data_IF_155682962294
#
_entry.id   IF_155682962294
#
_cell.length_a   1.000
_cell.length_b   1.000
_cell.length_c   1.000
_cell.angle_alpha   90.00
_cell.angle_beta   90.00
_cell.angle_gamma   90.00
#
_symmetry.space_group_name_H-M   'P 1'
#
loop_
_entity.id
_entity.type
_entity.pdbx_description
1 polymer ?
#
# COMPACT_ATOMS: atom_id res chain seq x y z
N UNK A 1 8.87 18.95 -72.26
CA UNK A 1 7.56 18.75 -71.23
C UNK A 1 8.00 18.23 -70.50
N UNK A 2 7.22 17.76 -69.15
CA UNK A 2 7.34 17.54 -67.65
C UNK A 2 6.42 16.27 -67.63
N UNK A 3 6.90 15.27 -67.28
CA UNK A 3 6.42 14.44 -66.24
C UNK A 3 7.54 13.42 -65.36
N UNK A 4 6.89 14.37 -63.94
CA UNK A 4 6.55 13.69 -62.78
C UNK A 4 7.03 12.26 -62.30
N UNK A 5 8.39 12.56 -61.60
CA UNK A 5 8.56 12.03 -60.10
C UNK A 5 7.28 11.37 -59.30
N UNK A 6 6.94 10.00 -59.36
CA UNK A 6 6.16 9.52 -58.29
C UNK A 6 7.19 9.22 -57.07
N UNK A 7 7.21 9.77 -56.50
CA UNK A 7 8.08 9.25 -55.16
C UNK A 7 7.26 8.35 -54.22
N UNK A 8 7.15 7.12 -54.04
CA UNK A 8 5.74 6.83 -53.04
C UNK A 8 7.01 6.70 -51.41
N UNK A 9 5.81 7.41 -50.99
CA UNK A 9 6.80 7.15 -49.53
C UNK A 9 5.45 6.50 -48.43
N UNK A 10 6.58 5.17 -48.19
CA UNK A 10 5.87 4.11 -47.54
C UNK A 10 6.30 4.71 -46.26
N UNK A 11 4.76 5.31 -45.46
CA UNK A 11 4.64 5.64 -44.08
C UNK A 11 4.68 4.14 -43.86
N UNK A 12 5.63 3.60 -43.03
CA UNK A 12 5.54 2.45 -41.98
C UNK A 12 5.05 3.06 -41.20
N UNK A 13 3.84 2.84 -40.62
CA UNK A 13 2.76 2.72 -39.46
C UNK A 13 3.45 1.62 -38.78
N UNK A 14 4.01 2.10 -37.85
CA UNK A 14 4.42 1.35 -36.46
C UNK A 14 3.30 0.80 -35.64
N UNK A 15 2.06 -0.55 -36.17
CA UNK A 15 1.21 -0.58 -35.21
C UNK A 15 1.84 -0.70 -33.69
N UNK A 16 1.40 -0.41 -32.99
CA UNK A 16 1.62 -0.20 -31.56
C UNK A 16 1.37 -1.55 -30.98
N UNK A 17 1.30 -3.15 -30.70
CA UNK A 17 0.78 -4.15 -30.73
C UNK A 17 0.64 -4.09 -29.32
N UNK A 18 -1.15 -4.42 -28.94
CA UNK A 18 -1.74 -4.26 -27.58
C UNK A 18 -0.63 -5.62 -26.86
N UNK A 19 -0.14 -5.47 -25.76
CA UNK A 19 0.19 -6.19 -24.52
C UNK A 19 -0.71 -6.63 -23.62
N UNK A 20 -0.39 -7.43 -22.81
CA UNK A 20 -1.31 -8.19 -21.97
C UNK A 20 -0.65 -8.13 -20.31
N UNK A 21 -1.47 -7.26 -19.79
CA UNK A 21 -1.13 -7.76 -18.40
C UNK A 21 -1.53 -8.53 -17.38
N UNK A 22 -1.23 -9.72 -16.72
CA UNK A 22 -2.16 -10.74 -16.25
C UNK A 22 -1.81 -10.01 -14.99
N UNK A 23 -3.34 -9.69 -13.99
CA UNK A 23 -3.24 -9.40 -12.53
C UNK A 23 -3.25 -10.14 -11.16
N UNK A 24 -3.15 -10.17 -10.46
CA UNK A 24 -3.22 -10.96 -8.96
C UNK A 24 -4.76 -12.12 -9.15
N UNK A 25 -5.74 -12.30 -10.10
CA UNK A 25 -6.44 -13.59 -10.05
C UNK A 25 -6.35 -13.68 -11.35
N UNK A 26 -4.94 -13.74 -12.11
CA UNK A 26 -4.72 -14.88 -13.49
C UNK A 26 -5.46 -14.20 -14.48
N UNK A 27 -6.19 -13.35 -14.49
CA UNK A 27 -7.56 -12.63 -15.58
C UNK A 27 -6.09 -11.92 -16.00
N UNK A 28 -5.85 -11.91 -17.91
CA UNK A 28 -5.19 -11.34 -18.75
C UNK A 28 -6.02 -10.70 -19.55
N UNK A 29 -5.36 -9.07 -18.95
CA UNK A 29 -6.26 -7.89 -19.77
C UNK A 29 -5.42 -7.21 -20.61
N UNK A 30 -5.49 -7.09 -22.25
CA UNK A 30 -4.91 -6.89 -23.07
C UNK A 30 -5.18 -5.54 -23.39
N UNK A 31 -4.48 -4.97 -22.84
CA UNK A 31 -4.12 -3.03 -23.28
C UNK A 31 -3.50 -2.71 -24.58
N UNK A 32 -4.22 -1.75 -25.65
CA UNK A 32 -3.58 -1.67 -27.19
C UNK A 32 -2.40 -0.47 -26.45
N UNK A 33 -2.59 -0.09 -25.83
CA UNK A 33 -0.74 0.59 -25.49
C UNK A 33 -1.23 1.64 -24.11
N UNK A 34 -0.39 1.62 -23.28
CA UNK A 34 -0.36 2.39 -22.41
C UNK A 34 -1.00 3.19 -22.09
N UNK A 35 -2.23 2.90 -20.83
CA UNK A 35 -3.02 3.96 -20.97
C UNK A 35 -3.07 5.21 -20.39
N UNK A 36 -3.30 5.99 -20.50
CA UNK A 36 -3.49 7.74 -20.60
C UNK A 36 -4.45 8.83 -19.38
N UNK A 37 -5.78 7.55 -18.98
CA UNK A 37 -6.81 8.35 -18.61
C UNK A 37 -6.87 6.93 -17.66
N UNK A 38 -6.31 7.36 -15.93
CA UNK A 38 -6.29 5.80 -15.35
C UNK A 38 -7.01 6.26 -14.03
N UNK A 39 -7.47 5.50 -13.39
CA UNK A 39 -8.59 5.59 -12.00
C UNK A 39 -8.01 4.77 -11.15
N UNK A 40 -7.64 4.94 -10.36
CA UNK A 40 -7.30 4.13 -8.92
C UNK A 40 -8.46 3.85 -7.88
N UNK A 41 -8.46 2.65 -6.99
CA UNK A 41 -9.52 3.01 -6.49
C UNK A 41 -8.75 1.90 -4.80
N UNK A 42 -7.41 2.36 -4.55
CA UNK A 42 -6.52 1.99 -3.70
C UNK A 42 -5.32 2.90 -3.58
N UNK A 43 -5.19 3.62 -2.26
CA UNK A 43 -4.42 4.41 -2.04
C UNK A 43 -2.85 3.71 -2.72
N UNK A 44 -2.27 3.01 -1.77
CA UNK A 44 -1.07 2.06 -2.51
C UNK A 44 -1.34 2.05 -4.07
N UNK A 45 -2.18 1.96 -5.20
CA UNK A 45 -1.82 2.45 -6.27
C UNK A 45 -1.43 3.79 -6.71
N UNK A 46 -2.62 4.13 -6.43
CA UNK A 46 -2.28 5.85 -6.76
C UNK A 46 -0.84 6.64 -6.20
N UNK A 47 -0.33 6.03 -5.18
CA UNK A 47 1.38 6.01 -4.80
C UNK A 47 1.83 5.71 -5.40
N UNK A 48 1.44 4.43 -6.27
CA UNK A 48 2.57 3.68 -7.16
C UNK A 48 2.54 4.29 -8.55
N UNK A 49 1.59 4.27 -8.94
CA UNK A 49 1.21 5.46 -10.23
C UNK A 49 2.40 6.33 -10.44
N UNK A 50 2.15 6.90 -9.38
CA UNK A 50 3.03 8.54 -9.06
C UNK A 50 4.16 8.28 -8.79
N UNK A 51 4.80 7.11 -8.08
CA UNK A 51 6.08 7.06 -7.80
C UNK A 51 6.81 6.76 -9.26
N UNK A 52 6.27 6.01 -10.02
CA UNK A 52 6.44 5.52 -11.39
C UNK A 52 6.39 6.42 -12.52
N UNK A 53 6.26 7.70 -12.10
CA UNK A 53 6.64 9.10 -13.34
C UNK A 53 5.50 9.38 -13.90
N UNK A 54 3.80 8.57 -13.77
CA UNK A 54 2.84 8.63 -14.65
C UNK A 54 1.41 9.36 -13.23
N UNK A 55 2.27 10.36 -12.30
CA UNK A 55 0.66 10.81 -11.59
C UNK A 55 -0.15 11.47 -12.06
N UNK A 56 0.15 12.53 -13.70
CA UNK A 56 -0.64 13.01 -14.83
C UNK A 56 -1.51 12.04 -15.22
N UNK A 57 -1.48 10.93 -15.60
CA UNK A 57 -2.30 10.36 -15.96
C UNK A 57 -3.72 9.57 -15.37
N UNK A 58 -3.06 10.03 -13.66
CA UNK A 58 -4.53 9.24 -12.83
C UNK A 58 -5.67 10.80 -13.41
N UNK A 59 -6.81 10.48 -13.37
CA UNK A 59 -8.14 11.30 -13.58
C UNK A 59 -9.17 10.95 -12.78
N UNK A 60 -8.92 10.07 -11.67
CA UNK A 60 -9.98 9.66 -11.05
C UNK A 60 -9.31 9.23 -9.35
N UNK A 61 -9.46 9.13 -8.28
CA UNK A 61 -8.99 8.62 -7.35
C UNK A 61 -9.99 8.38 -6.12
N UNK A 62 -9.19 7.54 -5.42
CA UNK A 62 -10.40 6.74 -4.22
C UNK A 62 -10.31 7.92 -3.10
N UNK A 63 -10.95 8.15 -2.33
CA UNK A 63 -10.91 9.03 -1.85
C UNK A 63 -9.89 9.51 -0.18
N UNK A 64 -9.79 7.91 0.11
CA UNK A 64 -8.10 8.20 0.98
C UNK A 64 -6.55 8.39 0.99
N UNK A 65 -6.87 8.06 -1.18
CA UNK A 65 -5.74 8.86 -1.59
C UNK A 65 -5.57 10.25 -1.78
N UNK A 66 -4.65 10.63 -0.85
CA UNK A 66 -3.78 11.58 0.05
C UNK A 66 -2.11 12.29 -0.69
N UNK A 67 -1.69 11.13 -1.16
CA UNK A 67 -0.07 11.72 -1.38
C UNK A 67 0.36 11.32 -2.50
N UNK A 68 1.15 11.80 -3.83
CA UNK A 68 1.46 13.38 -3.54
C UNK A 68 -0.14 13.93 -3.17
N UNK A 69 0.41 15.27 -2.74
CA UNK A 69 -0.79 16.29 -2.60
C UNK A 69 -1.32 16.84 -3.91
N UNK A 70 -0.63 16.68 -5.14
CA UNK A 70 -1.38 16.72 -6.28
C UNK A 70 -2.57 16.11 -6.47
N UNK A 71 -2.51 14.93 -5.85
CA UNK A 71 -3.57 13.83 -6.58
C UNK A 71 -4.93 14.25 -5.36
N UNK A 72 -4.85 14.99 -4.58
CA UNK A 72 -6.42 15.43 -3.79
C UNK A 72 -6.80 16.14 -4.64
N UNK A 73 -6.30 17.12 -5.92
CA UNK A 73 -7.10 17.95 -6.89
C UNK A 73 -8.06 16.80 -7.55
N UNK A 74 -8.09 15.45 -7.85
CA UNK A 74 -8.51 14.71 -8.83
C UNK A 74 -10.37 14.31 -8.39
N UNK A 75 -11.46 14.15 -9.04
CA UNK A 75 -12.56 13.41 -8.66
C UNK A 75 -12.11 12.17 -7.73
N UNK A 76 -12.63 12.18 -6.55
CA UNK A 76 -12.70 11.02 -5.93
C UNK A 76 -13.91 10.34 -6.27
N UNK A 77 -13.75 8.90 -6.39
CA UNK A 77 -14.58 8.14 -7.00
C UNK A 77 -14.87 6.94 -5.65
N UNK A 78 -15.50 7.66 -4.34
CA UNK A 78 -15.90 6.57 -3.33
C UNK A 78 -14.64 6.06 -2.83
N UNK A 79 -15.06 5.09 -1.64
CA UNK A 79 -13.66 4.50 -1.14
C UNK A 79 -13.44 2.87 -1.68
N UNK A 80 -12.26 2.07 -1.73
CA UNK A 80 -11.89 0.75 -2.03
C UNK A 80 -12.84 -0.20 -2.21
N UNK A 81 -13.99 -0.05 -0.77
CA UNK A 81 -15.57 -0.87 -0.54
C UNK A 81 -16.56 -0.68 -1.08
N UNK A 82 -17.07 0.68 -1.22
CA UNK A 82 -17.99 1.58 -2.00
C UNK A 82 -17.59 2.79 -2.97
N UNK A 83 -16.81 1.85 -4.11
CA UNK A 83 -16.72 2.89 -5.26
C UNK A 83 -17.78 2.83 -5.81
N UNK A 84 -18.14 4.09 -6.23
CA UNK A 84 -19.13 5.02 -7.24
C UNK A 84 -19.19 4.72 -8.94
N UNK A 85 -19.09 3.55 -9.45
CA UNK A 85 -18.78 3.17 -10.95
C UNK A 85 -19.67 4.13 -11.55
N UNK A 86 -20.85 4.84 -11.45
CA UNK A 86 -21.19 5.58 -12.65
C UNK A 86 -20.14 7.02 -12.60
N UNK A 87 -19.69 7.24 -11.66
CA UNK A 87 -18.73 8.34 -11.59
C UNK A 87 -17.52 8.12 -12.59
N UNK A 88 -17.09 6.48 -11.87
CA UNK A 88 -15.41 5.60 -12.91
C UNK A 88 -15.98 5.96 -14.40
N UNK A 89 -17.33 5.31 -14.60
CA UNK A 89 -17.17 5.44 -15.91
C UNK A 89 -17.65 6.29 -16.60
N UNK A 90 -17.97 7.49 -16.29
CA UNK A 90 -17.98 8.84 -16.69
C UNK A 90 -16.71 9.21 -16.68
N UNK A 91 -15.87 9.10 -15.85
CA UNK A 91 -14.06 9.81 -16.51
C UNK A 91 -13.57 8.89 -17.99
N UNK A 92 -14.54 7.86 -18.33
CA UNK A 92 -14.02 7.39 -19.43
C UNK A 92 -12.64 6.81 -19.06
N UNK A 93 -12.17 5.98 -18.46
CA UNK A 93 -10.94 5.68 -18.21
C UNK A 93 -10.35 4.85 -19.25
N UNK A 94 -8.85 4.72 -19.75
CA UNK A 94 -8.42 3.58 -20.46
C UNK A 94 -8.48 2.33 -19.32
N UNK A 95 -8.07 2.53 -18.08
CA UNK A 95 -7.97 1.21 -17.20
C UNK A 95 -8.26 2.00 -16.04
N UNK A 96 -8.80 0.57 -15.18
CA UNK A 96 -9.14 1.16 -13.79
C UNK A 96 -8.43 0.18 -12.73
N UNK A 97 -7.59 0.53 -11.88
CA UNK A 97 -7.08 -0.33 -10.66
C UNK A 97 -7.46 -0.47 -9.70
N UNK A 98 -7.85 -1.74 -9.02
CA UNK A 98 -8.16 -1.77 -7.94
C UNK A 98 -7.89 -2.82 -7.34
N UNK A 99 -8.71 -2.84 -5.77
CA UNK A 99 -8.25 -4.20 -4.98
C UNK A 99 -8.97 -5.84 -5.34
N UNK A 100 -8.72 -6.67 -4.65
CA UNK A 100 -9.28 -7.83 -5.03
C UNK A 100 -10.50 -7.42 -3.82
N UNK A 101 -10.38 -6.83 -2.88
CA UNK A 101 -11.29 -6.92 -2.09
C UNK A 101 -13.22 -5.59 -2.03
N UNK A 102 -12.33 -4.82 -3.72
CA UNK A 102 -13.43 -4.45 -4.43
C UNK A 102 -14.32 -4.87 -4.83
N UNK A 103 -15.94 -4.34 -4.80
CA UNK A 103 -17.29 -5.04 -4.66
C UNK A 103 -17.67 -4.79 -5.97
N UNK A 104 -17.17 -4.23 -6.82
CA UNK A 104 -17.38 -3.51 -8.24
C UNK A 104 -16.83 -3.96 -9.54
N UNK A 105 -15.21 -4.85 -9.06
CA UNK A 105 -14.64 -5.41 -10.32
C UNK A 105 -15.79 -6.14 -11.68
N UNK A 106 -16.67 -7.17 -11.38
CA UNK A 106 -17.19 -7.45 -12.68
C UNK A 106 -18.72 -6.42 -12.72
N UNK A 107 -19.00 -5.82 -11.94
CA UNK A 107 -19.93 -4.25 -12.89
C UNK A 107 -18.86 -3.67 -13.42
N UNK A 108 -18.02 -2.92 -12.87
CA UNK A 108 -16.69 -2.49 -14.30
C UNK A 108 -16.47 -3.04 -15.50
N UNK A 109 -16.38 -4.56 -15.30
CA UNK A 109 -15.94 -5.51 -16.43
C UNK A 109 -17.47 -5.52 -17.84
N UNK A 110 -18.22 -5.64 -16.56
CA UNK A 110 -19.85 -5.35 -17.81
C UNK A 110 -20.07 -4.55 -18.23
N UNK A 111 -19.78 -2.95 -17.74
CA UNK A 111 -19.82 -2.27 -18.40
C UNK A 111 -18.55 -1.74 -20.02
N UNK A 112 -17.44 -2.78 -19.46
CA UNK A 112 -16.87 -2.58 -20.88
C UNK A 112 -15.52 -1.67 -20.70
N UNK A 113 -15.23 -1.84 -19.59
CA UNK A 113 -13.92 -1.10 -18.70
C UNK A 113 -13.31 -2.25 -18.51
N UNK A 114 -11.71 -1.92 -18.64
CA UNK A 114 -10.29 -2.74 -18.44
C UNK A 114 -10.21 -2.75 -17.00
N UNK A 115 -10.15 -3.44 -16.37
CA UNK A 115 -10.09 -3.76 -15.03
C UNK A 115 -8.87 -4.51 -14.56
N UNK A 116 -7.96 -3.79 -13.84
CA UNK A 116 -6.55 -4.83 -13.44
C UNK A 116 -7.20 -4.92 -11.87
N UNK A 117 -7.21 -6.51 -10.94
CA UNK A 117 -6.81 -5.90 -9.71
C UNK A 117 -5.92 -6.46 -9.13
N UNK A 118 -5.14 -5.36 -8.47
CA UNK A 118 -3.90 -5.52 -7.79
C UNK A 118 -3.55 -4.98 -6.19
N UNK A 119 -3.69 -5.87 -5.50
CA UNK A 119 -3.70 -5.57 -3.52
C UNK A 119 -2.58 -6.25 -3.44
N UNK A 120 -1.90 -5.41 -2.88
CA UNK A 120 -0.07 -5.47 -2.31
C UNK A 120 -0.85 -6.10 -0.81
N UNK A 121 -0.30 -7.19 -0.49
CA UNK A 121 -0.64 -7.70 1.11
C UNK A 121 0.92 -7.57 1.94
N UNK A 122 1.74 -7.95 1.61
CA UNK A 122 3.06 -8.06 1.63
C UNK A 122 4.27 -7.75 0.59
N UNK A 123 5.81 -7.70 1.06
CA UNK A 123 6.62 -7.46 0.78
C UNK A 123 6.77 -7.70 -0.84
N UNK A 124 6.81 -8.83 -0.85
CA UNK A 124 6.46 -9.59 -2.14
C UNK A 124 5.23 -9.15 -3.53
N UNK A 125 4.26 -9.21 -2.59
CA UNK A 125 3.22 -8.74 -3.72
C UNK A 125 3.20 -6.95 -3.50
N UNK A 126 3.85 -6.61 -2.95
CA UNK A 126 4.28 -4.80 -3.35
C UNK A 126 5.30 -5.08 -4.41
N UNK A 127 6.19 -5.91 -4.59
CA UNK A 127 6.90 -6.09 -5.62
C UNK A 127 6.68 -6.18 -7.07
N UNK A 128 5.75 -7.70 -6.93
CA UNK A 128 4.44 -7.95 -7.90
C UNK A 128 3.95 -6.70 -8.66
N UNK A 129 3.27 -6.30 -7.79
CA UNK A 129 2.24 -5.34 -8.17
C UNK A 129 2.85 -4.11 -8.88
N UNK A 130 4.21 -3.61 -8.37
CA UNK A 130 5.19 -2.76 -9.26
C UNK A 130 5.27 -3.15 -10.31
N UNK A 131 5.83 -4.44 -10.63
CA UNK A 131 5.67 -4.82 -11.93
C UNK A 131 4.90 -4.83 -12.52
N UNK A 132 3.71 -5.41 -12.67
CA UNK A 132 2.26 -5.04 -13.24
C UNK A 132 2.11 -3.67 -13.75
N UNK A 133 2.43 -2.84 -12.33
CA UNK A 133 2.13 -1.37 -12.73
C UNK A 133 3.33 -1.03 -14.13
N UNK A 134 4.21 -1.52 -14.05
CA UNK A 134 5.76 -1.27 -14.62
C UNK A 134 5.43 -1.80 -16.58
N UNK A 135 4.42 -2.58 -16.43
CA UNK A 135 4.07 -3.12 -17.70
C UNK A 135 2.63 -2.19 -18.31
N UNK A 136 1.94 -2.16 -17.15
CA UNK A 136 0.80 -0.80 -17.29
C UNK A 136 0.96 0.19 -17.83
N UNK A 137 2.28 0.68 -17.40
CA UNK A 137 3.01 2.44 -17.56
C UNK A 137 3.40 2.36 -18.84
N UNK A 138 4.52 1.06 -19.40
CA UNK A 138 5.58 0.80 -20.43
C UNK A 138 6.49 1.76 -19.40
N UNK A 139 6.78 1.78 -18.44
CA UNK A 139 8.14 2.45 -17.71
C UNK A 139 9.32 1.28 -17.10
N UNK A 140 10.21 1.19 -17.22
CA UNK A 140 11.02 0.40 -16.46
C UNK A 140 11.58 0.11 -15.63
N UNK A 141 10.83 1.20 -14.64
CA UNK A 141 11.60 1.76 -13.50
C UNK A 141 10.85 0.90 -12.33
N UNK A 142 9.81 0.35 -12.65
CA UNK A 142 9.24 -0.69 -11.59
C UNK A 142 10.07 -1.66 -10.32
N UNK A 143 11.49 -1.73 -11.27
CA UNK A 143 12.60 -2.97 -10.79
C UNK A 143 13.09 -1.98 -9.63
N UNK A 144 13.84 -0.61 -10.15
CA UNK A 144 14.40 0.31 -9.38
C UNK A 144 13.47 1.06 -8.38
N UNK A 145 12.55 1.40 -8.24
CA UNK A 145 11.54 1.88 -7.69
C UNK A 145 11.41 0.62 -6.46
N UNK A 146 11.41 -0.94 -6.66
CA UNK A 146 11.22 -1.87 -5.51
C UNK A 146 12.50 -1.84 -4.38
N UNK A 147 13.92 -1.89 -5.68
CA UNK A 147 15.16 -1.74 -4.79
C UNK A 147 14.96 -0.45 -3.72
N UNK A 148 15.01 0.81 -4.53
CA UNK A 148 14.83 2.29 -3.55
C UNK A 148 13.86 1.47 -2.31
N UNK A 149 12.76 1.20 -2.58
CA UNK A 149 11.79 0.82 -1.38
C UNK A 149 12.26 -0.49 -0.72
N UNK A 150 12.53 -1.18 -0.98
CA UNK A 150 13.62 -2.21 -0.07
C UNK A 150 15.12 -1.84 0.71
N UNK A 151 16.05 -1.02 0.01
CA UNK A 151 17.28 -0.43 0.61
C UNK A 151 16.63 0.52 1.54
N UNK A 152 15.42 1.49 1.72
CA UNK A 152 14.74 2.51 2.60
C UNK A 152 14.45 1.26 3.48
N UNK A 153 14.15 0.14 3.37
CA UNK A 153 13.58 -0.46 4.85
C UNK A 153 14.46 -1.03 5.75
N UNK A 154 15.72 -1.54 4.46
CA UNK A 154 17.13 -2.18 5.36
C UNK A 154 18.04 -0.96 5.74
N UNK A 155 17.81 0.25 5.58
CA UNK A 155 18.72 1.06 5.88
C UNK A 155 17.92 1.76 7.66
N UNK A 156 16.23 1.24 7.12
CA UNK A 156 15.95 1.70 8.75
C UNK A 156 16.50 0.34 9.50
N UNK A 157 15.96 -0.56 9.71
CA UNK A 157 16.63 -1.55 10.54
C UNK A 157 18.06 -1.45 10.51
N UNK A 158 18.95 -1.26 10.12
CA UNK A 158 20.48 -0.74 10.62
C UNK A 158 20.74 0.34 11.06
N UNK A 159 19.70 1.21 11.62
CA UNK A 159 20.14 2.68 12.37
C UNK A 159 19.64 1.72 13.79
N UNK A 160 18.79 0.82 14.14
CA UNK A 160 18.35 0.51 15.23
C UNK A 160 19.49 -0.45 15.85
N UNK A 161 19.77 -0.07 17.47
CA UNK A 161 20.97 -0.84 17.99
C UNK A 161 20.42 -2.22 18.66
N UNK A 162 21.30 -3.04 18.29
CA UNK A 162 21.03 -4.53 18.78
C UNK A 162 19.98 -4.92 20.48
N UNK A 163 20.10 -4.07 20.90
CA UNK A 163 19.43 -3.61 22.91
C UNK A 163 18.03 -3.84 22.45
N UNK A 164 17.24 -3.07 20.88
CA UNK A 164 15.61 -3.26 20.52
C UNK A 164 15.50 -4.50 20.37
N UNK A 165 15.96 -5.56 19.52
CA UNK A 165 16.30 -6.70 18.64
C UNK A 165 14.94 -7.39 20.32
N UNK A 166 14.13 -8.28 19.52
CA UNK A 166 13.55 -9.44 20.87
C UNK A 166 12.33 -8.33 21.43
N UNK A 167 12.17 -7.08 21.22
CA UNK A 167 10.55 -6.32 21.58
C UNK A 167 9.76 -6.68 21.04
N UNK A 168 8.86 -7.13 22.50
CA UNK A 168 7.29 -7.39 21.67
C UNK A 168 6.49 -6.48 21.21
N UNK A 169 6.40 -6.15 19.97
CA UNK A 169 5.24 -4.99 19.22
C UNK A 169 4.13 -5.61 19.27
N UNK A 170 3.15 -4.81 19.40
CA UNK A 170 1.75 -5.06 19.03
C UNK A 170 0.99 -3.84 18.20
N UNK A 171 0.75 -3.94 17.04
CA UNK A 171 0.44 -3.16 16.07
C UNK A 171 -1.33 -3.19 15.89
N UNK A 172 -1.91 -2.35 16.44
CA UNK A 172 -3.23 -2.21 16.16
C UNK A 172 -3.65 -1.49 15.09
N UNK A 173 -4.57 -1.67 14.44
CA UNK A 173 -5.11 -1.17 12.88
C UNK A 173 -5.79 -0.71 13.66
N UNK A 174 -7.22 -0.87 14.17
CA UNK A 174 -8.15 -0.04 14.63
C UNK A 174 -9.14 -0.64 16.11
N UNK A 175 -9.40 0.62 16.33
CA UNK A 175 -10.12 0.29 17.73
C UNK A 175 -10.67 -0.93 18.11
N UNK A 176 -11.73 -1.82 16.98
CA UNK A 176 -12.08 -3.59 17.07
C UNK A 176 -11.51 -4.25 17.01
N UNK A 177 -9.75 -4.05 17.53
CA UNK A 177 -8.51 -4.90 17.76
C UNK A 177 -8.60 -5.63 16.58
N UNK A 178 -8.53 -5.27 15.36
CA UNK A 178 -7.56 -5.80 14.25
C UNK A 178 -6.02 -5.43 14.57
N UNK A 179 -5.46 -6.15 13.98
CA UNK A 179 -3.88 -6.38 14.11
C UNK A 179 -3.14 -6.21 13.16
N UNK A 180 -1.86 -5.96 12.71
CA UNK A 180 -0.85 -6.61 12.06
C UNK A 180 -0.81 -7.65 12.13
N UNK A 181 -0.55 -9.23 12.23
CA UNK A 181 0.16 -10.15 12.00
C UNK A 181 1.55 -9.95 11.36
N UNK A 182 2.16 -11.34 11.28
CA UNK A 182 3.75 -10.91 10.70
C UNK A 182 3.57 -11.59 9.21
N UNK A 183 2.81 -12.03 9.04
CA UNK A 183 2.08 -12.42 7.20
C UNK A 183 1.54 -10.85 6.44
N UNK A 184 1.51 -9.87 7.18
CA UNK A 184 1.38 -8.79 6.44
C UNK A 184 2.39 -7.83 6.33
N UNK A 185 2.35 -6.65 5.45
CA UNK A 185 3.32 -5.93 4.71
C UNK A 185 4.06 -4.99 6.69
N UNK A 186 3.02 -5.16 7.25
CA UNK A 186 3.23 -4.15 8.71
C UNK A 186 4.56 -5.31 9.27
N UNK A 187 3.88 -6.31 9.44
CA UNK A 187 4.17 -7.71 10.17
C UNK A 187 5.96 -8.11 9.73
N UNK A 188 6.26 -8.16 8.15
CA UNK A 188 7.32 -8.33 8.02
C UNK A 188 8.07 -7.25 7.82
N UNK A 189 7.66 -5.96 7.88
CA UNK A 189 8.36 -4.56 8.04
C UNK A 189 9.01 -5.03 9.43
N UNK A 190 8.44 -5.30 10.74
CA UNK A 190 8.32 -5.57 11.92
C UNK A 190 9.71 -6.74 11.70
N UNK A 191 9.20 -7.53 11.70
CA UNK A 191 10.44 -8.48 11.50
C UNK A 191 11.99 -8.30 11.02
N UNK A 192 11.70 -7.48 10.00
CA UNK A 192 12.74 -6.85 9.26
C UNK A 192 13.56 -6.10 10.18
N UNK A 193 13.04 -5.13 11.17
CA UNK A 193 13.29 -4.06 12.11
C UNK A 193 13.91 -4.97 13.61
N UNK A 194 14.19 -6.52 13.36
CA UNK A 194 14.36 -7.26 14.41
C UNK A 194 14.02 -7.53 15.44
N UNK A 195 12.33 -6.90 15.78
CA UNK A 195 11.82 -7.24 16.72
C UNK A 195 10.50 -8.30 16.60
N UNK A 196 10.05 -8.71 17.86
CA UNK A 196 9.01 -9.88 17.40
C UNK A 196 7.55 -9.30 17.78
N UNK A 197 6.92 -9.55 16.74
CA UNK A 197 5.38 -9.76 16.54
C UNK A 197 4.46 -10.32 17.14
N UNK A 198 3.44 -9.83 18.44
CA UNK A 198 3.10 -10.59 18.68
C UNK A 198 2.03 -11.65 18.23
N UNK A 199 1.36 -11.22 17.02
CA UNK A 199 1.00 -11.72 15.91
C UNK A 199 1.28 -12.75 15.25
N UNK A 200 1.06 -13.90 15.14
CA UNK A 200 1.96 -15.32 14.89
C UNK A 200 1.14 -14.73 13.17
N UNK A 201 2.01 -15.38 12.26
CA UNK A 201 1.45 -15.42 10.71
C UNK A 201 0.31 -16.31 10.50
N UNK A 202 0.65 -17.15 11.11
CA UNK A 202 -0.93 -18.58 11.63
C UNK A 202 -2.54 -17.66 11.51
N UNK A 203 -2.13 -16.35 11.98
CA UNK A 203 -3.70 -15.70 11.80
C UNK A 203 -3.63 -14.62 10.94
N UNK A 204 -2.65 -15.04 10.13
CA UNK A 204 -3.42 -14.20 8.68
C UNK A 204 -2.69 -12.96 8.72
N UNK A 205 -3.18 -11.99 7.87
CA UNK A 205 -2.40 -10.22 7.75
C UNK A 205 -3.16 -9.74 8.47
N UNK A 206 -4.08 -9.45 8.74
CA UNK A 206 -5.08 -8.48 9.35
C UNK A 206 -6.15 -9.11 10.47
N UNK A 207 -5.96 -10.07 11.39
CA UNK A 207 -6.76 -10.79 12.03
C UNK A 207 -7.54 -9.87 12.73
N UNK A 208 -8.93 -9.89 13.30
CA UNK A 208 -9.50 -9.83 14.67
C UNK A 208 -8.93 -10.46 15.63
N UNK A 209 -8.60 -9.78 16.66
CA UNK A 209 -8.32 -10.23 18.08
C UNK A 209 -9.16 -10.77 19.10
N UNK A 210 -9.06 -11.29 20.21
CA UNK A 210 -9.61 -11.35 21.03
C UNK A 210 -8.77 -10.43 21.63
N UNK A 211 -9.34 -9.18 22.41
CA UNK A 211 -8.77 -8.45 23.77
C UNK A 211 -8.14 -9.67 25.01
N UNK A 212 -8.75 -10.17 25.17
CA UNK A 212 -7.44 -11.22 26.15
C UNK A 212 -6.87 -11.58 25.69
N UNK A 213 -6.25 -11.88 24.64
CA UNK A 213 -4.92 -12.55 24.01
C UNK A 213 -4.42 -11.49 23.60
N UNK A 214 -4.49 -10.06 23.53
CA UNK A 214 -3.59 -8.70 23.69
C UNK A 214 -2.50 -8.76 25.09
N UNK A 215 -3.64 -8.89 26.20
CA UNK A 215 -3.32 -8.69 27.52
C UNK A 215 -2.38 -10.41 27.89
N UNK A 216 -3.02 -11.37 27.63
CA UNK A 216 -1.67 -12.55 27.76
C UNK A 216 -1.02 -12.67 26.68
N UNK A 217 -0.82 -11.96 26.01
CA UNK A 217 0.60 -11.40 25.19
C UNK A 217 1.81 -10.44 25.71
N UNK A 218 0.88 -9.60 26.52
CA UNK A 218 1.70 -8.88 27.26
C UNK A 218 2.76 -8.16 26.38
N UNK A 219 2.82 -7.21 25.52
CA UNK A 219 3.56 -6.59 24.36
C UNK A 219 4.48 -5.44 25.35
N UNK A 220 5.08 -5.68 24.93
CA UNK A 220 6.70 -4.20 25.16
C UNK A 220 6.64 -2.78 24.88
N UNK A 221 5.50 -3.19 23.89
CA UNK A 221 5.33 -2.13 22.95
C UNK A 221 4.23 -2.07 22.39
N UNK A 222 2.96 -0.69 22.16
CA UNK A 222 2.30 -0.63 21.27
C UNK A 222 2.41 0.19 20.58
N UNK A 223 2.06 -0.49 19.01
CA UNK A 223 2.19 0.85 18.05
C UNK A 223 0.77 1.15 17.00
N UNK A 224 0.31 2.31 17.58
CA UNK A 224 -1.69 2.42 17.22
C UNK A 224 -1.63 3.44 16.75
N UNK A 225 -2.55 4.23 16.12
CA UNK A 225 -3.12 5.29 15.37
C UNK A 225 -3.68 6.10 16.67
N UNK A 226 -3.84 7.64 16.74
CA UNK A 226 -3.90 8.44 17.46
C UNK A 226 -5.59 7.97 17.92
N UNK A 227 -6.25 8.20 16.22
CA UNK A 227 -7.76 7.62 16.50
C UNK A 227 -8.11 6.66 17.03
N UNK A 228 -7.26 5.52 16.84
CA UNK A 228 -7.38 3.87 17.21
C UNK A 228 -7.34 3.95 18.38
N UNK A 229 -6.05 4.47 19.21
CA UNK A 229 -5.86 4.47 20.76
C UNK A 229 -6.92 5.21 21.62
N UNK A 230 -8.22 5.69 20.69
CA UNK A 230 -8.69 6.23 22.00
C UNK A 230 -9.26 5.06 22.86
N UNK A 231 -9.32 5.95 23.99
CA UNK A 231 -10.18 4.25 25.29
C UNK A 231 -9.16 3.07 25.56
N UNK A 232 -7.80 3.31 25.02
CA UNK A 232 -7.00 2.01 25.26
C UNK A 232 -6.85 1.82 26.26
N UNK A 233 -6.11 2.61 26.89
CA UNK A 233 -5.61 1.97 28.70
C UNK A 233 -6.76 2.09 29.52
N UNK A 234 -8.26 2.54 29.13
CA UNK A 234 -9.39 1.88 29.55
C UNK A 234 -10.32 0.83 29.24
N UNK A 235 -9.36 -0.37 28.82
CA UNK A 235 -9.86 -1.84 27.92
C UNK A 235 -9.85 -2.37 28.98
N UNK A 236 -10.56 -3.57 28.90
CA UNK A 236 -10.57 -4.85 30.31
C UNK A 236 -9.36 -5.25 30.17
N UNK A 237 -8.29 -5.21 31.67
CA UNK A 237 -7.25 -5.92 31.71
C UNK A 237 -6.34 -5.27 31.10
N UNK A 238 -6.27 -4.36 30.19
CA UNK A 238 -5.34 -3.75 29.91
C UNK A 238 -4.26 -2.48 30.27
N UNK A 239 -5.09 -2.34 31.55
CA UNK A 239 -4.03 -1.79 32.49
C UNK A 239 -2.44 -2.44 32.84
N UNK A 240 -2.78 -3.51 32.49
CA UNK A 240 -1.89 -4.98 33.28
C UNK A 240 -0.68 -5.38 32.21
N UNK A 241 -0.81 -4.66 31.23
CA UNK A 241 0.11 -5.19 30.39
C UNK A 241 0.99 -3.86 30.44
N UNK A 242 2.08 -4.36 30.16
CA UNK A 242 3.81 -4.03 30.09
C UNK A 242 3.51 -2.23 29.53
N UNK A 243 3.31 -2.63 28.08
CA UNK A 243 3.27 -1.37 27.66
C UNK A 243 2.40 -0.37 27.82
N UNK A 244 0.88 -0.58 28.83
CA UNK A 244 0.42 0.52 29.15
C UNK A 244 0.74 0.81 30.12
N UNK A 245 1.28 -0.06 31.27
CA UNK A 245 1.44 0.43 32.63
C UNK A 245 2.86 0.98 32.74
N UNK A 246 3.86 0.76 31.68
CA UNK A 246 5.23 1.70 31.21
C UNK A 246 5.21 2.76 30.48
N UNK A 247 4.06 3.27 29.67
CA UNK A 247 3.63 4.35 28.78
C UNK A 247 4.57 3.84 27.41
N UNK A 248 4.75 2.65 27.27
CA UNK A 248 5.19 2.12 26.07
C UNK A 248 4.26 1.78 24.82
N UNK A 249 3.58 3.63 24.11
CA UNK A 249 2.38 3.56 23.35
C UNK A 249 2.71 4.33 22.57
N UNK A 250 3.15 3.90 21.24
CA UNK A 250 3.43 5.12 20.58
C UNK A 250 2.17 4.97 19.45
N UNK A 251 1.78 6.50 19.29
CA UNK A 251 0.53 6.97 18.75
C UNK A 251 1.00 8.05 17.50
N UNK A 252 0.99 7.49 16.57
CA UNK A 252 0.82 8.26 15.10
C UNK A 252 -0.28 8.69 14.93
N UNK A 253 -0.21 10.33 14.01
CA UNK A 253 -1.23 11.11 13.82
C UNK A 253 -1.84 10.79 12.38
N UNK A 254 -2.68 10.82 11.95
CA UNK A 254 -3.39 10.17 10.75
C UNK A 254 -2.56 10.34 9.61
N UNK A 255 -1.46 11.24 9.37
CA UNK A 255 -0.57 11.50 7.91
C UNK A 255 0.20 10.35 8.55
N UNK A 256 0.91 9.93 9.25
CA UNK A 256 1.67 9.02 9.89
C UNK A 256 1.05 7.46 9.58
N UNK A 257 -0.26 7.70 10.23
CA UNK A 257 -0.62 6.35 10.24
C UNK A 257 -1.51 5.80 8.54
N UNK A 258 -1.61 6.87 8.01
CA UNK A 258 -2.18 6.41 6.14
C UNK A 258 -0.06 5.89 6.10
N UNK A 259 0.79 6.77 5.55
CA UNK A 259 1.80 5.72 5.49
C UNK A 259 2.45 4.54 6.65
N UNK A 260 1.94 4.26 7.30
CA UNK A 260 2.42 3.02 7.67
C UNK A 260 1.09 1.92 7.60
N UNK A 261 -0.21 2.15 7.02
CA UNK A 261 -1.19 1.30 6.91
C UNK A 261 -1.51 0.80 5.84
N UNK A 262 -0.47 1.61 4.62
CA UNK A 262 -0.69 1.42 3.34
C UNK A 262 0.26 0.56 2.42
N UNK A 263 0.63 -0.44 2.13
CA UNK A 263 1.64 -1.09 1.20
C UNK A 263 1.76 -0.81 0.51
N UNK A 264 2.64 0.39 0.19
CA UNK A 264 3.02 1.27 -1.11
C UNK A 264 4.61 1.72 -1.31
N UNK A 265 4.88 2.82 -2.26
CA UNK A 265 6.26 2.93 -2.34
C UNK A 265 6.65 3.64 -1.14
N UNK A 266 6.10 4.22 -0.08
CA UNK A 266 6.34 4.71 1.27
C UNK A 266 6.46 4.00 2.30
N UNK A 267 7.15 2.60 2.06
CA UNK A 267 7.11 1.32 3.05
C UNK A 267 8.28 1.84 3.82
N UNK A 268 9.45 2.66 3.01
CA UNK A 268 11.04 3.23 3.97
C UNK A 268 10.56 4.36 4.51
N UNK A 269 9.68 5.11 4.25
CA UNK A 269 9.13 6.11 5.33
C UNK A 269 8.25 5.28 6.94
N UNK A 270 7.92 4.62 6.38
CA UNK A 270 6.48 3.53 7.69
C UNK A 270 7.67 3.05 8.43
N UNK A 271 9.10 2.26 7.59
CA UNK A 271 10.13 2.04 8.52
C UNK A 271 10.60 2.66 9.43
N UNK A 272 10.91 4.32 8.85
CA UNK A 272 11.44 5.10 9.82
C UNK A 272 10.84 5.51 10.93
N UNK A 273 9.55 5.54 10.86
CA UNK A 273 8.16 5.83 11.78
C UNK A 273 8.09 4.65 12.78
N UNK A 274 8.10 3.49 12.32
CA UNK A 274 8.45 2.50 13.13
C UNK A 274 10.02 2.58 14.25
N UNK A 275 11.01 3.14 13.57
CA UNK A 275 12.50 2.80 14.30
C UNK A 275 12.70 3.97 15.25
N UNK A 276 11.90 5.50 14.62
CA UNK A 276 11.77 6.06 15.35
C UNK A 276 10.93 6.04 16.66
N UNK A 277 9.65 5.26 16.92
CA UNK A 277 8.80 4.70 18.01
C UNK A 277 9.83 3.99 18.64
N UNK A 278 10.57 2.96 18.39
CA UNK A 278 11.03 2.34 18.80
C UNK A 278 12.21 2.43 19.74
N UNK A 279 13.39 3.41 18.86
CA UNK A 279 14.46 4.25 19.78
C UNK A 279 13.95 5.36 20.98
N UNK A 280 12.63 5.79 21.20
CA UNK A 280 12.30 6.58 22.08
C UNK A 280 11.36 5.17 23.17
N UNK A 281 11.21 4.13 22.81
CA UNK A 281 9.85 3.81 23.63
C UNK A 281 10.03 2.39 23.72
N UNK A 282 10.80 1.63 23.26
CA UNK A 282 11.40 0.24 23.78
C UNK A 282 12.97 0.04 24.92
N UNK A 283 13.06 -0.61 25.52
CA UNK A 283 13.92 -1.18 26.43
C UNK A 283 15.00 -0.79 25.91
N UNK A 284 16.17 -0.26 26.07
CA UNK A 284 17.53 -0.02 25.34
C UNK A 284 17.67 1.03 24.30
N UNK A 285 16.03 1.22 23.73
CA UNK A 285 16.65 2.76 22.93
C UNK A 285 17.20 4.28 23.45
N UNK A 286 18.25 4.85 23.03
CA UNK A 286 18.56 5.97 23.35
C UNK A 286 17.58 6.94 23.14
N UNK A 287 16.77 7.24 24.43
CA UNK A 287 15.89 8.64 24.72
C UNK A 287 17.09 9.33 25.31
#
# INVERSE_FOLDING_TARGET
MKRLFAGLLAALAFAAQAYVVTDERGVRVELPRPPQRIVTLLPSLTESICTLGACDRLVGVDRYSNWPDSVRALPQMGGGIDPNVEAVVALKPDVVLLARSSRVTQRLEALGLKVLVLEPKNHEDMRRVLDALGQVLGTPDAQRVWRDIDASVSAAAMSLPASVARTRVYFEINNAVYAAGESSFIGETLTRLGVKNIVPASMGPFPKLNPEYVVRADPDLIMVSVRSAQGLEQRPGWGGIRAVREGRICRFTADEADVLVRPGPRMGEAAQLMVRCLQQKARGGTG
#
